data_IF_445162466193
#
_entry.id   IF_445162466193
#
_cell.length_a   1.000
_cell.length_b   1.000
_cell.length_c   1.000
_cell.angle_alpha   90.00
_cell.angle_beta   90.00
_cell.angle_gamma   90.00
#
_symmetry.space_group_name_H-M   'P 1'
#
loop_
_entity.id
_entity.type
_entity.pdbx_description
1 polymer ?
#
# COMPACT_ATOMS: atom_id res chain seq x y z
N UNK A 1 61.08 16.13 -19.12
CA UNK A 1 59.38 15.46 -19.62
C UNK A 1 58.75 15.58 -18.51
N UNK A 2 58.54 15.73 -16.83
CA UNK A 2 57.92 15.70 -15.90
C UNK A 2 57.40 17.36 -15.91
N UNK A 3 57.64 18.31 -16.24
CA UNK A 3 56.56 19.74 -15.99
C UNK A 3 55.54 19.39 -16.60
N UNK A 4 55.59 19.01 -17.93
CA UNK A 4 54.59 19.04 -18.68
C UNK A 4 53.58 18.05 -18.54
N UNK A 5 53.76 16.57 -18.06
CA UNK A 5 52.80 16.08 -17.99
C UNK A 5 52.01 16.01 -16.73
N UNK A 6 52.37 16.58 -15.49
CA UNK A 6 51.42 17.17 -14.85
C UNK A 6 50.18 17.96 -14.68
N UNK A 7 50.22 19.30 -15.45
CA UNK A 7 49.26 19.57 -15.80
C UNK A 7 48.51 19.00 -16.74
N UNK A 8 48.39 18.37 -17.91
CA UNK A 8 47.81 17.48 -18.49
C UNK A 8 46.69 16.45 -18.03
N UNK A 9 47.73 16.01 -16.80
CA UNK A 9 47.19 15.07 -16.25
C UNK A 9 46.16 15.63 -15.37
N UNK A 10 46.38 16.79 -14.43
CA UNK A 10 45.65 17.64 -13.57
C UNK A 10 44.14 18.04 -14.51
N UNK A 11 44.39 18.08 -15.99
CA UNK A 11 43.18 18.81 -16.93
C UNK A 11 42.02 16.92 -16.96
N UNK A 12 42.60 16.22 -17.45
CA UNK A 12 42.20 14.92 -17.54
C UNK A 12 41.33 14.41 -16.55
N UNK A 13 42.00 14.47 -15.26
CA UNK A 13 41.31 14.24 -14.16
C UNK A 13 39.82 15.35 -14.03
N UNK A 14 40.21 17.00 -13.85
CA UNK A 14 39.08 17.34 -13.91
C UNK A 14 37.94 17.09 -14.32
N UNK A 15 38.43 17.56 -15.97
CA UNK A 15 37.54 17.41 -17.28
C UNK A 15 36.79 16.13 -16.86
N UNK A 16 37.34 15.21 -17.14
CA UNK A 16 36.92 13.55 -17.09
C UNK A 16 36.36 13.00 -16.07
N UNK A 17 37.52 12.46 -14.78
CA UNK A 17 37.15 11.86 -14.17
C UNK A 17 36.37 12.18 -12.97
N UNK A 18 36.17 13.87 -12.77
CA UNK A 18 35.43 13.83 -11.30
C UNK A 18 34.22 14.09 -12.00
N UNK A 19 34.00 14.04 -13.12
CA UNK A 19 32.15 14.55 -13.96
C UNK A 19 31.72 12.95 -13.51
N UNK A 20 32.53 12.38 -14.18
CA UNK A 20 32.24 10.77 -13.78
C UNK A 20 31.73 10.11 -12.44
N UNK A 21 32.71 10.07 -12.30
CA UNK A 21 32.34 9.72 -10.49
C UNK A 21 30.76 10.62 -10.12
N UNK A 22 30.93 11.44 -10.12
CA UNK A 22 29.66 12.45 -10.02
C UNK A 22 28.78 12.52 -10.55
N UNK A 23 28.58 11.99 -11.65
CA UNK A 23 27.50 11.19 -12.72
C UNK A 23 26.96 9.82 -12.11
N UNK A 24 28.13 8.61 -12.14
CA UNK A 24 28.09 7.48 -11.39
C UNK A 24 27.19 7.62 -10.14
N UNK A 25 27.93 8.48 -8.87
CA UNK A 25 27.42 8.61 -7.89
C UNK A 25 25.71 9.01 -7.99
N UNK A 26 25.40 9.69 -9.15
CA UNK A 26 23.86 9.97 -9.00
C UNK A 26 22.67 9.03 -9.27
N UNK A 27 23.47 8.07 -10.50
CA UNK A 27 22.84 7.06 -11.26
C UNK A 27 22.72 6.38 -9.47
N UNK A 28 23.32 5.72 -8.92
CA UNK A 28 23.34 4.74 -8.00
C UNK A 28 22.88 5.50 -7.35
N UNK A 29 22.61 6.50 -6.42
CA UNK A 29 21.39 7.02 -5.86
C UNK A 29 19.99 7.02 -6.27
N UNK A 30 19.94 7.05 -7.26
CA UNK A 30 18.69 7.08 -7.86
C UNK A 30 18.22 5.49 -8.12
N UNK A 31 19.27 4.47 -8.24
CA UNK A 31 18.88 2.83 -8.29
C UNK A 31 18.70 2.83 -6.93
N UNK A 32 19.36 3.22 -5.97
CA UNK A 32 19.21 2.89 -4.32
C UNK A 32 17.44 3.31 -4.04
N UNK A 33 17.30 4.56 -4.80
CA UNK A 33 15.53 5.33 -4.48
C UNK A 33 14.97 4.21 -5.11
N UNK A 34 15.26 3.78 -6.38
CA UNK A 34 13.93 3.43 -7.03
C UNK A 34 13.80 1.69 -6.15
N UNK A 35 14.87 1.10 -5.70
CA UNK A 35 15.00 -0.36 -5.29
C UNK A 35 14.17 0.08 -3.67
N UNK A 36 14.45 1.14 -3.14
CA UNK A 36 13.67 1.55 -1.71
C UNK A 36 11.90 1.63 -2.17
N UNK A 37 11.63 2.61 -3.20
CA UNK A 37 10.08 2.74 -3.14
C UNK A 37 9.62 1.26 -3.43
N UNK A 38 10.33 0.22 -4.72
CA UNK A 38 9.62 -0.68 -5.18
C UNK A 38 9.30 -1.54 -3.65
N UNK A 39 10.63 -1.51 -2.73
CA UNK A 39 10.01 -2.19 -1.27
C UNK A 39 9.42 -1.96 -0.38
N UNK A 40 8.82 -0.31 -0.29
CA UNK A 40 7.80 -0.05 0.09
C UNK A 40 6.52 -0.22 -0.14
N UNK A 41 6.62 0.34 -1.46
CA UNK A 41 5.10 -0.34 -1.91
C UNK A 41 5.24 -1.77 -2.03
N UNK A 42 5.85 -3.24 -1.99
CA UNK A 42 5.67 -4.38 -1.60
C UNK A 42 4.72 -4.33 -0.26
N UNK A 43 5.55 -3.72 0.78
CA UNK A 43 5.66 -3.65 2.09
C UNK A 43 4.33 -3.16 2.57
N UNK A 44 3.85 -2.18 1.71
CA UNK A 44 2.45 -1.22 1.63
C UNK A 44 1.63 -2.10 1.08
N UNK A 45 1.80 -2.98 0.28
CA UNK A 45 0.68 -4.12 -0.93
C UNK A 45 0.47 -5.60 0.22
N UNK A 46 1.37 -5.45 0.54
CA UNK A 46 1.27 -6.82 1.93
C UNK A 46 0.78 -6.22 3.09
N UNK A 47 1.05 -4.88 3.76
CA UNK A 47 0.20 -4.47 4.95
C UNK A 47 -1.54 -4.14 4.60
N UNK A 48 -1.81 -3.58 2.93
CA UNK A 48 -3.00 -3.46 2.67
C UNK A 48 -3.55 -5.24 2.82
N UNK A 49 -3.33 -6.04 2.12
CA UNK A 49 -3.58 -7.22 2.61
C UNK A 49 -4.37 -7.80 3.47
N UNK A 50 -3.46 -7.68 4.83
CA UNK A 50 -3.20 -8.21 5.99
C UNK A 50 -4.32 -7.22 6.52
N UNK A 51 -4.44 -5.56 6.18
CA UNK A 51 -5.55 -4.83 7.37
C UNK A 51 -6.99 -5.58 6.48
N UNK A 52 -6.79 -5.60 5.05
CA UNK A 52 -8.38 -5.82 4.53
C UNK A 52 -8.64 -7.68 5.62
N UNK A 53 -7.96 -8.51 5.63
CA UNK A 53 -8.25 -10.10 6.28
C UNK A 53 -8.79 -9.57 7.39
N UNK A 54 -7.65 -8.94 8.28
CA UNK A 54 -8.28 -8.40 9.64
C UNK A 54 -9.37 -7.37 9.68
N UNK A 55 -9.60 -6.91 9.13
CA UNK A 55 -11.01 -5.81 9.02
C UNK A 55 -12.12 -6.43 8.35
N UNK A 56 -12.06 -7.47 7.82
CA UNK A 56 -13.19 -8.68 7.77
C UNK A 56 -13.35 -9.37 8.31
N UNK A 57 -12.18 -9.82 9.25
CA UNK A 57 -12.21 -10.69 10.44
C UNK A 57 -13.32 -10.22 11.43
N UNK A 58 -12.97 -8.69 11.78
CA UNK A 58 -13.11 -8.10 13.35
C UNK A 58 -14.36 -7.73 12.61
N UNK A 59 -14.91 -7.15 11.46
CA UNK A 59 -16.46 -7.03 10.78
C UNK A 59 -17.43 -8.25 10.59
N UNK A 60 -17.08 -9.92 10.65
CA UNK A 60 -17.57 -10.67 10.55
C UNK A 60 -17.53 -10.94 12.26
N UNK A 61 -16.96 -11.09 13.00
CA UNK A 61 -17.11 -10.80 14.62
C UNK A 61 -18.20 -9.74 15.27
N UNK A 62 -19.42 -10.19 15.38
CA UNK A 62 -20.28 -9.74 15.96
C UNK A 62 -20.16 -9.43 17.40
N UNK A 63 -19.27 -8.93 17.82
CA UNK A 63 -19.44 -8.30 19.44
C UNK A 63 -20.20 -7.84 19.80
N UNK A 64 -20.91 -7.90 20.66
CA UNK A 64 -22.34 -7.23 21.66
C UNK A 64 -21.44 -6.54 21.96
N UNK A 65 -21.60 -4.90 21.85
CA UNK A 65 -21.50 -3.73 22.66
C UNK A 65 -19.83 -3.13 22.03
N UNK A 66 -19.23 -3.52 21.13
CA UNK A 66 -18.05 -2.78 20.50
C UNK A 66 -18.57 -1.88 19.58
N UNK A 67 -17.77 -0.47 20.03
CA UNK A 67 -18.22 0.29 19.06
C UNK A 67 -17.36 0.15 17.96
N UNK A 68 -17.36 1.02 17.05
CA UNK A 68 -16.84 0.93 15.49
C UNK A 68 -15.17 1.47 16.05
N UNK A 69 -15.40 2.30 16.99
CA UNK A 69 -13.88 2.56 16.72
C UNK A 69 -13.02 1.76 17.61
N UNK A 70 -13.80 1.20 18.43
CA UNK A 70 -12.78 -0.18 19.60
C UNK A 70 -12.70 -1.22 18.16
N UNK A 71 -13.70 -1.68 16.88
CA UNK A 71 -13.08 -2.56 15.92
C UNK A 71 -12.16 -1.95 15.00
N UNK A 72 -12.09 -0.99 14.88
CA UNK A 72 -10.76 -0.40 14.25
C UNK A 72 -9.29 -0.48 14.88
N UNK A 73 -9.63 -0.17 16.24
CA UNK A 73 -8.64 -0.14 17.11
C UNK A 73 -7.84 -1.54 17.12
N UNK A 74 -9.02 -2.49 17.52
CA UNK A 74 -8.49 -4.11 17.27
C UNK A 74 -8.07 -4.65 15.99
N UNK A 75 -8.22 -3.99 14.98
CA UNK A 75 -7.57 -4.59 13.73
C UNK A 75 -6.65 -3.72 13.59
N UNK A 76 -6.63 -2.54 13.67
CA UNK A 76 -4.76 -1.92 13.82
C UNK A 76 -3.60 -2.74 14.25
N UNK A 77 -4.20 -3.16 15.69
CA UNK A 77 -3.50 -3.62 16.46
C UNK A 77 -3.02 -5.28 16.13
N UNK A 78 -3.95 -5.91 15.24
CA UNK A 78 -3.54 -7.32 14.71
C UNK A 78 -2.93 -7.21 13.50
N UNK A 79 -3.08 -6.20 12.60
CA UNK A 79 -2.51 -6.07 11.48
C UNK A 79 -1.35 -5.36 11.70
N UNK A 80 -0.57 -4.48 13.19
CA UNK A 80 0.32 -4.22 13.20
C UNK A 80 1.08 -5.39 14.12
N UNK A 81 0.52 -6.53 14.23
CA UNK A 81 1.23 -8.12 15.21
C UNK A 81 1.31 -8.75 14.04
N UNK A 82 0.78 -8.66 13.15
CA UNK A 82 0.93 -9.46 11.61
C UNK A 82 1.77 -9.50 10.74
N UNK A 83 1.95 -7.95 10.91
CA UNK A 83 3.49 -7.26 10.25
C UNK A 83 4.29 -7.83 10.70
N UNK A 84 4.57 -7.65 11.86
CA UNK A 84 5.85 -7.55 13.14
C UNK A 84 6.45 -9.01 12.97
N UNK A 85 4.99 -10.27 12.75
CA UNK A 85 5.52 -11.49 12.59
C UNK A 85 5.58 -12.27 11.50
N UNK A 86 5.52 -10.94 10.53
CA UNK A 86 6.16 -11.57 8.67
C UNK A 86 7.35 -10.46 8.72
N UNK A 87 7.66 -9.94 9.43
CA UNK A 87 9.25 -9.40 9.94
C UNK A 87 8.62 -7.43 8.96
N UNK A 88 7.81 -7.20 8.95
CA UNK A 88 7.50 -6.11 8.00
C UNK A 88 7.80 -4.92 8.56
N UNK A 89 8.48 -3.93 7.96
CA UNK A 89 9.04 -2.65 8.69
C UNK A 89 8.26 -1.79 8.42
N UNK A 90 7.41 -1.93 9.43
CA UNK A 90 6.28 -0.32 9.71
C UNK A 90 6.53 1.07 10.33
N UNK A 91 7.44 0.59 10.35
CA UNK A 91 8.00 2.18 11.02
C UNK A 91 7.58 3.64 10.30
N UNK A 92 7.53 3.28 9.36
CA UNK A 92 7.30 4.15 8.37
C UNK A 92 6.26 4.59 7.18
N UNK A 93 5.12 3.27 8.01
CA UNK A 93 3.81 3.21 7.41
C UNK A 93 2.95 3.50 8.34
N UNK A 94 2.01 4.41 7.43
CA UNK A 94 0.73 4.52 8.72
C UNK A 94 0.02 3.86 8.42
N UNK A 95 -0.01 2.40 9.64
CA UNK A 95 -1.22 1.60 9.79
C UNK A 95 -2.27 1.76 9.80
N UNK A 96 -2.79 2.78 10.82
CA UNK A 96 -3.85 3.39 11.22
C UNK A 96 -4.98 3.75 9.51
N UNK A 97 -4.12 4.24 9.11
CA UNK A 97 -4.75 5.49 7.76
C UNK A 97 -4.75 4.04 6.56
N UNK A 98 -4.02 3.31 6.79
CA UNK A 98 -4.14 1.71 6.00
C UNK A 98 -5.26 0.58 6.73
N UNK A 99 -5.65 0.89 7.36
CA UNK A 99 -6.61 0.03 8.10
C UNK A 99 -8.28 0.86 7.72
N UNK A 100 -8.14 2.12 8.09
CA UNK A 100 -9.42 3.38 7.61
C UNK A 100 -9.81 3.00 6.60
N UNK A 101 -8.99 3.30 5.52
CA UNK A 101 -8.94 2.44 3.79
C UNK A 101 -9.29 1.58 3.69
N UNK A 102 -9.21 0.49 4.20
CA UNK A 102 -9.77 -0.98 4.11
C UNK A 102 -11.31 -0.98 4.91
N UNK A 103 -11.08 -0.65 5.94
CA UNK A 103 -12.78 -0.41 6.27
C UNK A 103 -13.78 0.72 5.03
N UNK A 104 -13.56 1.63 5.20
CA UNK A 104 -13.93 2.60 3.64
C UNK A 104 -14.07 2.03 2.67
N UNK A 105 -13.18 1.20 1.92
CA UNK A 105 -13.30 0.17 0.48
C UNK A 105 -14.83 -0.89 1.17
N UNK A 106 -14.46 -1.58 1.91
CA UNK A 106 -15.85 -2.34 2.44
C UNK A 106 -16.87 -2.10 2.91
N UNK A 107 -16.66 -0.66 3.53
CA UNK A 107 -18.38 -0.52 3.65
C UNK A 107 -18.71 0.16 2.13
N UNK A 108 -17.90 0.60 0.75
CA UNK A 108 -18.72 0.58 -0.19
C UNK A 108 -18.81 -0.08 -0.40
N UNK A 109 -17.80 -2.03 -0.66
CA UNK A 109 -18.66 -2.74 -1.20
C UNK A 109 -20.11 -3.31 -1.39
N UNK A 110 -20.21 -3.09 0.18
CA UNK A 110 -21.77 -3.45 1.09
C UNK A 110 -22.36 -2.59 0.15
N UNK A 111 -22.72 -1.57 0.05
CA UNK A 111 -22.82 -0.47 -0.12
C UNK A 111 -23.79 -0.85 -2.24
N UNK A 112 -22.80 -1.16 -2.53
CA UNK A 112 -22.73 -1.54 -4.11
C UNK A 112 -23.47 -2.75 -4.28
N UNK A 113 -23.48 -3.57 -3.41
CA UNK A 113 -23.81 -5.53 -3.50
C UNK A 113 -25.67 -4.93 -2.95
N UNK A 114 -25.67 -3.99 -2.53
CA UNK A 114 -27.15 -3.48 -1.56
C UNK A 114 -27.93 -3.01 -2.84
N UNK A 115 -27.25 -2.23 -3.26
CA UNK A 115 -28.00 -1.54 -4.43
C UNK A 115 -28.04 -2.91 -5.79
N UNK A 116 -27.34 -3.47 -6.01
CA UNK A 116 -27.51 -4.80 -6.41
C UNK A 116 -28.71 -5.93 -6.68
N UNK A 117 -28.83 -6.29 -4.98
CA UNK A 117 -29.72 -6.92 -4.93
C UNK A 117 -30.98 -6.49 -5.04
N UNK A 118 -31.14 -5.12 -4.45
CA UNK A 118 -32.38 -4.63 -4.32
C UNK A 118 -32.98 -4.46 -5.96
N UNK A 119 -32.20 -3.99 -7.25
CA UNK A 119 -32.63 -3.83 -8.35
C UNK A 119 -32.80 -5.09 -8.95
N UNK A 120 -32.56 -6.75 -8.61
CA UNK A 120 -32.43 -8.08 -8.92
C UNK A 120 -33.79 -8.25 -8.34
N UNK A 121 -33.87 -7.89 -7.00
CA UNK A 121 -35.17 -8.50 -6.29
C UNK A 121 -36.43 -7.73 -6.90
N UNK A 122 -36.42 -6.70 -7.27
CA UNK A 122 -37.59 -5.61 -8.03
C UNK A 122 -37.60 -6.20 -9.63
N UNK A 123 -36.69 -6.45 -10.31
CA UNK A 123 -36.39 -7.07 -11.59
C UNK A 123 -37.56 -8.72 -11.44
N UNK A 124 -37.06 -9.39 -10.29
CA UNK A 124 -37.98 -11.03 -10.10
C UNK A 124 -39.20 -10.33 -9.72
N UNK A 125 -39.77 -9.78 -9.05
CA UNK A 125 -40.85 -8.96 -8.65
C UNK A 125 -41.94 -8.94 -9.74
N UNK A 126 -40.98 -7.86 -10.73
CA UNK A 126 -41.86 -7.40 -11.96
C UNK A 126 -42.44 -8.57 -13.23
N UNK A 127 -41.26 -9.21 -12.98
CA UNK A 127 -41.49 -10.57 -14.03
C UNK A 127 -42.59 -11.85 -13.61
N UNK A 128 -42.90 -11.90 -12.09
CA UNK A 128 -43.70 -12.78 -11.85
C UNK A 128 -45.12 -12.28 -11.95
N UNK A 129 -45.26 -11.03 -12.18
CA UNK A 129 -46.36 -10.39 -12.66
C UNK A 129 -47.28 -10.46 -13.90
N UNK A 130 -45.79 -10.60 -15.17
CA UNK A 130 -46.34 -10.85 -16.15
C UNK A 130 -46.39 -12.04 -16.72
N UNK A 131 -46.44 -13.12 -16.11
CA UNK A 131 -46.37 -14.51 -15.87
C UNK A 131 -47.49 -15.24 -15.66
N UNK A 132 -48.51 -14.51 -14.69
CA UNK A 132 -49.44 -14.84 -13.91
C UNK A 132 -50.97 -14.20 -14.07
N UNK A 133 -51.05 -13.88 -15.31
CA UNK A 133 -51.94 -13.01 -15.99
C UNK A 133 -52.59 -13.88 -17.01
#
# INVERSE_FOLDING_TARGET
MYQVVLPIVILVVSGYVIPLIRNSAKVQKNNLKKQGLNSLADILNALTKIAEVQVTQTEANKSVGATGVDKKQAAVQATKIQAQNLGLDTKHVDVPAIVEAAFSTKKQELHANYNQDSVAKNASAANTTRNGA
#
